data_IF_261233387194
#
_entry.id   IF_261233387194
#
_cell.length_a   1.000
_cell.length_b   1.000
_cell.length_c   1.000
_cell.angle_alpha   90.00
_cell.angle_beta   90.00
_cell.angle_gamma   90.00
#
_symmetry.space_group_name_H-M   'P 1'
#
loop_
_entity.id
_entity.type
_entity.pdbx_description
1 polymer ?
#
# COMPACT_ATOMS: atom_id res chain seq x y z
N UNK A 1 -35.18 22.93 47.81
CA UNK A 1 -36.42 23.81 47.53
C UNK A 1 -36.21 23.87 45.90
N UNK A 2 -37.20 23.84 45.21
CA UNK A 2 -37.99 25.16 43.98
C UNK A 2 -37.27 25.53 43.31
N UNK A 3 -36.96 24.88 42.12
CA UNK A 3 -38.13 26.12 40.76
C UNK A 3 -37.99 27.38 40.16
N UNK A 4 -37.84 27.39 39.13
CA UNK A 4 -38.65 26.95 37.83
C UNK A 4 -38.25 27.95 36.63
N UNK A 5 -38.41 27.67 35.44
CA UNK A 5 -37.99 28.43 34.48
C UNK A 5 -39.38 29.01 34.39
N UNK A 6 -39.53 30.50 33.34
CA UNK A 6 -39.86 30.32 32.07
C UNK A 6 -40.49 32.19 31.94
N UNK A 7 -40.29 31.91 30.57
CA UNK A 7 -40.79 33.41 30.22
C UNK A 7 -40.62 33.18 28.40
N UNK A 8 -42.23 32.51 27.67
CA UNK A 8 -42.65 32.94 26.70
C UNK A 8 -43.40 33.58 25.99
N UNK A 9 -43.09 33.51 24.60
CA UNK A 9 -44.49 34.31 23.97
C UNK A 9 -44.28 33.51 22.84
N UNK A 10 -45.21 32.91 22.00
CA UNK A 10 -46.54 32.64 21.84
C UNK A 10 -47.36 33.52 20.83
N UNK A 11 -47.50 33.16 19.62
CA UNK A 11 -49.06 33.85 18.83
C UNK A 11 -49.60 32.73 17.93
N UNK A 12 -50.61 32.47 18.65
CA UNK A 12 -51.27 31.78 17.81
C UNK A 12 -52.47 32.08 16.54
N UNK A 13 -52.68 31.28 15.98
CA UNK A 13 -53.95 31.01 15.30
C UNK A 13 -54.63 29.79 14.46
N UNK A 14 -55.42 29.06 15.08
CA UNK A 14 -56.57 28.68 15.22
C UNK A 14 -56.53 28.93 12.97
N UNK A 15 -57.96 28.20 12.86
CA UNK A 15 -59.04 27.22 13.04
C UNK A 15 -59.38 26.02 11.73
N UNK A 16 -59.89 25.24 12.11
CA UNK A 16 -61.18 24.77 11.18
C UNK A 16 -60.79 23.63 10.21
N UNK A 17 -61.64 22.18 10.17
CA UNK A 17 -61.70 21.10 9.63
C UNK A 17 -63.25 21.18 8.63
N UNK A 18 -63.19 21.17 7.86
CA UNK A 18 -65.01 19.88 6.83
C UNK A 18 -64.16 19.71 5.54
N UNK A 19 -64.48 18.54 5.57
CA UNK A 19 -63.89 17.16 4.51
C UNK A 19 -65.18 17.69 3.49
N UNK A 20 -64.72 17.05 2.58
CA UNK A 20 -65.33 16.59 1.37
C UNK A 20 -64.91 15.21 0.50
N UNK A 21 -65.11 14.64 -0.05
CA UNK A 21 -65.21 13.02 -0.60
C UNK A 21 -65.32 12.98 -2.40
N UNK A 22 -64.32 13.12 -3.05
CA UNK A 22 -64.51 13.36 -4.82
C UNK A 22 -63.87 11.85 -5.02
N UNK A 23 -64.40 11.12 -5.82
CA UNK A 23 -63.95 9.91 -5.97
C UNK A 23 -62.42 9.46 -6.77
N UNK A 24 -62.14 8.54 -6.72
CA UNK A 24 -60.62 7.76 -8.01
C UNK A 24 -61.12 7.85 -8.99
N UNK A 25 -60.86 8.37 -10.18
CA UNK A 25 -61.00 8.17 -11.73
C UNK A 25 -59.74 7.90 -12.17
N UNK A 26 -59.78 6.33 -12.22
CA UNK A 26 -58.47 5.91 -12.66
C UNK A 26 -58.68 5.88 -14.11
N UNK A 27 -57.61 6.66 -14.79
CA UNK A 27 -57.18 6.00 -16.30
C UNK A 27 -55.82 7.00 -17.15
N UNK A 28 -54.91 6.21 -16.92
CA UNK A 28 -54.23 6.17 -18.26
C UNK A 28 -53.28 7.34 -18.17
N UNK A 29 -51.77 6.89 -17.97
CA UNK A 29 -50.17 6.95 -18.79
C UNK A 29 -49.76 8.50 -19.13
N UNK A 30 -48.92 8.92 -18.03
CA UNK A 30 -47.75 9.37 -18.63
C UNK A 30 -47.20 9.67 -17.25
N UNK A 31 -45.90 9.11 -17.58
CA UNK A 31 -44.34 9.75 -16.95
C UNK A 31 -44.13 9.39 -15.65
N UNK A 32 -43.47 8.40 -15.16
CA UNK A 32 -42.22 8.67 -14.60
C UNK A 32 -41.94 9.30 -13.58
N UNK A 33 -42.40 9.49 -12.10
CA UNK A 33 -41.42 10.06 -10.98
C UNK A 33 -41.06 8.30 -10.37
N UNK A 34 -40.23 7.48 -10.60
CA UNK A 34 -39.68 6.99 -9.45
C UNK A 34 -38.81 7.46 -8.84
N UNK A 35 -39.27 7.54 -7.21
CA UNK A 35 -38.05 7.80 -6.37
C UNK A 35 -37.05 7.84 -6.39
N UNK A 36 -36.10 9.18 -6.20
CA UNK A 36 -35.11 9.14 -6.44
C UNK A 36 -33.89 8.42 -4.87
N UNK A 37 -34.25 7.28 -5.17
CA UNK A 37 -33.71 6.59 -3.73
C UNK A 37 -32.09 7.00 -4.52
N UNK A 38 -31.40 7.72 -2.78
CA UNK A 38 -30.03 8.50 -3.16
C UNK A 38 -28.90 7.56 -3.42
N UNK A 39 -28.10 6.85 -4.09
CA UNK A 39 -27.36 6.19 -3.40
C UNK A 39 -26.26 6.78 -2.81
N UNK A 40 -25.93 5.97 -1.52
CA UNK A 40 -25.16 6.74 -0.64
C UNK A 40 -23.18 5.91 -1.26
N UNK A 41 -23.32 6.55 -2.51
CA UNK A 41 -21.79 6.39 -2.83
C UNK A 41 -20.95 6.19 -1.43
N UNK A 42 -20.45 5.08 -1.02
CA UNK A 42 -19.11 4.72 -0.67
C UNK A 42 -18.40 5.59 -1.38
N UNK A 43 -17.54 6.12 -0.68
CA UNK A 43 -15.76 7.47 -1.51
C UNK A 43 -15.37 6.44 -1.28
N UNK A 44 -15.69 5.40 -1.87
CA UNK A 44 -13.69 4.71 -2.76
C UNK A 44 -12.87 6.11 -2.20
N UNK A 45 -11.75 5.77 -1.01
CA UNK A 45 -11.02 6.83 -0.98
C UNK A 45 -9.57 6.28 -2.28
N UNK A 46 -9.46 6.97 -3.35
CA UNK A 46 -8.85 7.12 -4.09
C UNK A 46 -7.32 6.79 -3.65
N UNK A 47 -7.12 6.14 -3.48
CA UNK A 47 -5.97 5.78 -2.59
C UNK A 47 -4.89 5.56 -3.92
N UNK A 48 -4.15 6.96 -4.38
CA UNK A 48 -3.85 7.55 -5.06
C UNK A 48 -2.52 6.69 -4.77
N UNK A 49 -1.28 5.91 -5.99
CA UNK A 49 -0.84 5.41 -5.71
C UNK A 49 0.26 5.55 -6.59
N UNK A 50 1.82 6.05 -5.94
CA UNK A 50 2.96 6.19 -7.31
C UNK A 50 3.62 4.89 -7.73
N UNK A 51 3.88 4.99 -9.00
CA UNK A 51 4.59 3.34 -9.55
C UNK A 51 5.96 3.93 -9.55
N UNK A 52 7.06 3.03 -9.09
CA UNK A 52 8.60 2.81 -8.88
C UNK A 52 8.48 1.70 -10.54
N UNK A 53 9.01 2.17 -11.29
CA UNK A 53 9.45 1.00 -12.86
C UNK A 53 11.39 1.18 -12.94
N UNK A 54 11.74 0.00 -13.00
CA UNK A 54 13.21 -0.17 -13.02
C UNK A 54 12.95 -1.13 -14.57
N UNK A 55 12.75 -0.50 -15.49
CA UNK A 55 13.17 -1.11 -17.01
C UNK A 55 14.52 -1.99 -17.52
N UNK A 56 15.25 -1.53 -16.65
CA UNK A 56 17.28 -2.11 -16.59
C UNK A 56 16.54 -3.80 -16.41
N UNK A 57 16.04 -4.38 -15.30
CA UNK A 57 15.47 -5.41 -14.62
C UNK A 57 13.95 -6.02 -14.74
N UNK A 58 13.10 -5.38 -15.67
CA UNK A 58 11.85 -5.46 -15.68
C UNK A 58 10.92 -5.43 -14.54
N UNK A 59 11.11 -4.58 -13.67
CA UNK A 59 9.81 -4.74 -12.35
C UNK A 59 8.79 -3.35 -11.98
N UNK A 60 8.02 -3.25 -11.75
CA UNK A 60 7.39 -2.05 -11.30
C UNK A 60 7.30 -2.42 -9.77
N UNK A 61 6.55 -1.73 -8.84
CA UNK A 61 6.67 -1.39 -7.37
C UNK A 61 5.70 -0.28 -7.31
N UNK A 62 4.83 -0.48 -6.75
CA UNK A 62 3.39 0.14 -5.92
C UNK A 62 3.51 0.80 -5.02
N UNK A 63 4.11 1.80 -4.60
CA UNK A 63 4.02 2.86 -3.48
C UNK A 63 2.50 3.66 -3.34
N UNK A 64 2.80 3.69 -1.68
CA UNK A 64 1.81 4.63 -1.32
C UNK A 64 1.66 6.06 -1.25
N UNK A 65 0.85 7.23 -1.42
CA UNK A 65 0.90 8.20 -1.47
C UNK A 65 1.77 8.49 -0.91
N UNK A 66 2.14 8.54 0.21
CA UNK A 66 3.64 8.96 1.63
C UNK A 66 4.94 8.87 1.24
N UNK A 67 5.19 8.18 0.05
CA UNK A 67 6.11 7.81 -0.31
C UNK A 67 6.70 8.63 -1.90
N UNK A 68 5.64 9.14 -2.24
CA UNK A 68 5.84 11.09 -3.49
C UNK A 68 6.95 10.95 -3.30
N UNK A 69 7.81 11.41 -4.47
CA UNK A 69 9.25 11.93 -4.08
C UNK A 69 10.43 11.21 -3.75
N UNK A 70 9.95 9.37 -3.49
CA UNK A 70 11.13 8.75 -3.16
C UNK A 70 12.37 8.77 -3.90
N UNK A 71 13.59 8.32 -3.33
CA UNK A 71 14.67 8.38 -4.25
C UNK A 71 14.96 6.69 -4.51
N UNK A 72 15.94 6.26 -5.23
CA UNK A 72 16.35 5.18 -5.72
C UNK A 72 18.04 5.54 -5.08
N UNK A 73 18.64 3.98 -4.38
CA UNK A 73 19.61 4.14 -4.04
C UNK A 73 20.05 2.93 -4.60
N UNK A 74 21.81 2.34 -5.22
CA UNK A 74 21.69 1.42 -5.97
C UNK A 74 23.45 0.69 -5.28
N UNK A 75 23.53 -0.36 -5.02
CA UNK A 75 24.64 -1.04 -4.17
C UNK A 75 24.38 -2.10 -4.75
N UNK A 76 25.53 -3.03 -4.24
CA UNK A 76 25.64 -4.65 -4.25
C UNK A 76 25.66 -4.74 -3.11
N UNK A 77 24.99 -6.37 -3.49
CA UNK A 77 25.01 -7.89 -2.47
C UNK A 77 26.54 -8.65 -2.93
N UNK A 78 27.06 -8.89 -2.02
CA UNK A 78 28.06 -10.31 -2.06
C UNK A 78 27.64 -11.63 -1.53
N UNK A 79 27.84 -12.51 -2.20
CA UNK A 79 27.50 -14.11 -1.77
C UNK A 79 29.05 -14.52 -1.80
N UNK A 80 29.54 -14.99 -0.61
CA UNK A 80 30.65 -15.82 0.57
C UNK A 80 30.00 -17.44 -0.19
N UNK A 81 31.18 -17.97 -0.77
CA UNK A 81 31.38 -19.55 -0.71
C UNK A 81 31.36 -19.91 0.35
N UNK A 82 30.79 -20.82 1.15
CA UNK A 82 30.81 -21.92 1.53
C UNK A 82 32.20 -22.65 2.61
N UNK A 83 32.55 -22.43 1.48
CA UNK A 83 34.18 -23.54 2.05
C UNK A 83 35.32 -22.68 2.57
N UNK A 84 35.21 -21.66 1.66
CA UNK A 84 36.57 -20.93 2.01
C UNK A 84 36.21 -19.28 1.83
N UNK A 85 34.98 -18.93 2.23
CA UNK A 85 34.35 -17.40 2.18
C UNK A 85 34.94 -16.30 1.16
N UNK A 86 35.58 -16.91 0.11
CA UNK A 86 35.70 -15.96 -0.86
C UNK A 86 34.31 -15.26 -1.42
N UNK A 87 34.48 -14.21 -2.27
CA UNK A 87 33.30 -13.49 -3.20
C UNK A 87 33.24 -14.62 -3.94
N UNK A 88 31.89 -15.18 -4.28
CA UNK A 88 31.82 -16.17 -5.21
C UNK A 88 30.68 -15.61 -6.44
N UNK A 89 29.78 -14.65 -5.63
CA UNK A 89 28.60 -13.97 -6.74
C UNK A 89 28.77 -12.59 -5.96
N UNK A 90 27.97 -11.90 -7.14
CA UNK A 90 27.29 -10.67 -6.72
C UNK A 90 26.53 -10.19 -7.61
N UNK A 91 25.76 -8.93 -6.92
CA UNK A 91 24.07 -8.90 -7.91
C UNK A 91 23.78 -7.27 -7.14
N UNK A 92 22.89 -6.73 -7.86
CA UNK A 92 22.33 -5.60 -7.44
C UNK A 92 21.53 -5.65 -6.36
N UNK A 93 21.88 -4.45 -5.23
CA UNK A 93 21.21 -4.13 -4.39
C UNK A 93 20.17 -2.94 -4.67
N UNK A 94 19.33 -2.81 -4.51
CA UNK A 94 18.02 -1.91 -4.72
C UNK A 94 17.30 -1.56 -3.25
N UNK A 95 17.45 0.05 -3.18
CA UNK A 95 16.51 0.78 -2.13
C UNK A 95 15.96 1.71 -2.57
N UNK A 96 14.87 1.64 -2.19
CA UNK A 96 13.58 2.88 -2.52
C UNK A 96 13.78 3.59 -1.20
N UNK A 97 14.19 4.58 -1.64
CA UNK A 97 14.47 5.30 -0.42
C UNK A 97 12.92 6.62 -0.15
N UNK A 98 12.38 6.36 1.11
CA UNK A 98 11.68 7.36 1.52
C UNK A 98 11.94 8.65 1.65
N UNK A 99 11.30 9.43 1.54
CA UNK A 99 11.26 11.13 1.29
C UNK A 99 11.85 12.24 1.99
N UNK A 100 11.52 11.77 3.65
CA UNK A 100 11.98 11.96 4.45
C UNK A 100 13.19 11.79 4.93
N UNK A 101 13.93 10.92 4.61
CA UNK A 101 14.65 10.05 4.55
C UNK A 101 16.38 11.13 4.89
N UNK A 102 16.86 11.05 5.92
CA UNK A 102 18.18 12.19 6.40
C UNK A 102 19.47 11.13 7.20
N UNK A 103 20.34 11.54 6.70
CA UNK A 103 21.27 11.04 7.77
C UNK A 103 21.57 11.23 9.36
N UNK A 104 20.74 12.32 9.26
CA UNK A 104 20.64 12.27 10.80
C UNK A 104 19.66 11.74 11.41
N UNK A 105 18.42 10.73 10.75
CA UNK A 105 17.25 10.38 10.82
C UNK A 105 17.19 9.70 9.73
N UNK A 106 17.73 8.89 9.85
CA UNK A 106 17.77 7.45 8.90
C UNK A 106 16.39 6.91 8.75
N UNK A 107 15.46 6.50 8.37
CA UNK A 107 14.01 5.61 7.92
C UNK A 107 14.59 4.54 6.89
N UNK A 108 13.85 3.58 6.98
CA UNK A 108 14.16 2.12 6.73
C UNK A 108 13.76 2.28 5.13
N UNK A 109 14.87 2.24 4.54
CA UNK A 109 14.49 1.87 2.54
C UNK A 109 13.67 0.57 2.65
N UNK A 110 12.78 0.78 1.72
CA UNK A 110 12.31 -0.80 1.12
C UNK A 110 13.44 -1.45 -0.11
N UNK A 111 13.97 -2.82 0.47
CA UNK A 111 15.31 -3.09 -0.25
C UNK A 111 14.80 -4.30 -1.09
N UNK A 112 15.50 -4.31 -2.44
CA UNK A 112 15.40 -5.22 -2.90
C UNK A 112 16.53 -5.95 -3.65
N UNK A 113 16.95 -7.44 -3.28
CA UNK A 113 17.99 -7.90 -4.27
C UNK A 113 17.24 -8.27 -5.40
N UNK A 114 18.20 -8.24 -6.42
CA UNK A 114 18.38 -8.71 -7.86
C UNK A 114 18.68 -9.99 -8.12
N UNK A 115 18.60 -11.06 -8.38
CA UNK A 115 19.37 -12.36 -8.78
C UNK A 115 19.10 -12.59 -9.92
N UNK A 116 19.90 -13.50 -10.88
CA UNK A 116 20.13 -14.11 -12.08
C UNK A 116 19.44 -14.82 -11.83
N UNK A 117 18.37 -16.20 -12.75
CA UNK A 117 17.90 -17.18 -11.72
C UNK A 117 18.62 -18.37 -11.17
N UNK A 118 20.29 -18.03 -12.20
CA UNK A 118 20.99 -19.14 -11.79
C UNK A 118 21.75 -18.65 -10.23
N UNK A 119 21.77 -17.65 -10.04
CA UNK A 119 22.61 -17.08 -8.86
C UNK A 119 21.10 -17.14 -7.62
N UNK A 120 19.83 -17.49 -8.17
CA UNK A 120 19.25 -17.72 -6.98
C UNK A 120 18.86 -19.43 -6.57
N UNK A 121 19.03 -19.88 -7.72
CA UNK A 121 19.29 -21.59 -8.02
C UNK A 121 20.13 -21.86 -6.94
N UNK A 122 21.69 -21.29 -7.10
CA UNK A 122 22.73 -21.65 -6.29
C UNK A 122 22.78 -20.74 -4.91
N UNK A 123 22.21 -20.04 -4.49
CA UNK A 123 21.97 -20.12 -3.62
C UNK A 123 20.86 -20.93 -2.58
N UNK A 124 19.72 -21.37 -3.49
CA UNK A 124 19.02 -22.88 -2.75
C UNK A 124 19.82 -23.46 -2.38
N UNK A 125 20.75 -24.03 -3.17
CA UNK A 125 21.45 -25.18 -3.01
C UNK A 125 22.52 -24.82 -1.96
N UNK A 126 22.60 -23.54 -1.06
CA UNK A 126 23.45 -23.02 -0.39
C UNK A 126 25.11 -23.08 -0.41
N UNK A 127 25.28 -23.03 -2.31
CA UNK A 127 26.67 -23.00 -2.65
C UNK A 127 27.14 -21.84 -2.35
N UNK A 128 26.42 -20.73 -2.21
CA UNK A 128 27.44 -19.45 -1.75
C UNK A 128 25.91 -18.72 -0.56
N UNK A 129 26.65 -18.06 0.43
CA UNK A 129 25.82 -17.57 1.26
C UNK A 129 25.97 -16.04 1.22
N UNK A 130 24.76 -15.18 1.47
CA UNK A 130 24.66 -13.74 1.76
C UNK A 130 24.54 -13.11 3.01
N UNK A 131 25.22 -12.52 3.76
CA UNK A 131 25.43 -12.09 4.97
C UNK A 131 25.39 -13.36 6.01
N UNK A 132 25.77 -12.95 7.54
CA UNK A 132 25.56 -13.74 8.45
C UNK A 132 24.45 -14.79 9.11
N UNK A 133 23.12 -14.22 8.58
CA UNK A 133 21.67 -14.21 9.16
C UNK A 133 21.75 -16.08 9.01
N UNK A 134 21.07 -16.75 9.72
CA UNK A 134 20.65 -18.04 9.42
C UNK A 134 19.69 -18.45 8.77
N UNK A 135 19.60 -17.26 7.71
CA UNK A 135 18.42 -17.76 6.77
C UNK A 135 18.49 -16.65 5.63
N UNK A 136 17.91 -16.97 4.44
CA UNK A 136 18.37 -16.36 3.00
C UNK A 136 17.59 -15.25 2.69
N UNK A 137 17.66 -14.74 2.32
CA UNK A 137 16.97 -13.44 1.12
C UNK A 137 15.34 -14.71 1.19
N UNK A 138 14.70 -13.54 1.20
CA UNK A 138 13.15 -13.98 0.85
C UNK A 138 12.71 -13.56 -0.56
N UNK A 139 12.21 -14.93 -1.40
CA UNK A 139 11.44 -13.85 -2.63
C UNK A 139 10.17 -13.75 -2.67
N UNK A 140 10.39 -12.47 -3.71
CA UNK A 140 8.97 -11.37 -3.74
C UNK A 140 8.24 -11.66 -4.81
N UNK A 141 8.54 -11.42 -5.98
CA UNK A 141 8.30 -11.91 -7.28
C UNK A 141 9.65 -12.47 -8.29
N UNK A 142 8.98 -12.89 -9.34
CA UNK A 142 9.93 -13.02 -10.69
C UNK A 142 9.85 -12.73 -12.43
N UNK A 143 10.63 -12.56 -12.63
CA UNK A 143 10.44 -12.64 -14.46
C UNK A 143 11.30 -13.72 -14.99
N UNK A 144 10.87 -14.03 -16.63
CA UNK A 144 12.00 -14.52 -16.65
C UNK A 144 13.36 -14.77 -16.93
N UNK A 145 13.66 -13.46 -16.48
CA UNK A 145 15.29 -13.39 -16.47
C UNK A 145 15.62 -13.46 -15.04
N UNK A 146 15.01 -12.98 -14.18
CA UNK A 146 15.46 -12.13 -12.56
C UNK A 146 15.00 -12.88 -11.72
N UNK A 147 14.97 -12.60 -10.26
CA UNK A 147 14.36 -13.14 -9.35
C UNK A 147 14.72 -11.83 -8.23
N UNK A 148 13.92 -11.64 -7.47
CA UNK A 148 13.52 -10.03 -7.00
C UNK A 148 13.43 -10.91 -5.60
N UNK A 149 14.27 -10.41 -4.76
CA UNK A 149 14.40 -10.94 -3.02
C UNK A 149 14.30 -9.94 -2.19
N UNK A 150 13.77 -10.22 -1.21
CA UNK A 150 13.73 -9.22 0.07
C UNK A 150 14.96 -9.61 0.83
N UNK A 151 15.80 -9.07 1.24
CA UNK A 151 17.24 -9.23 2.55
C UNK A 151 16.47 -9.65 3.51
N UNK A 152 17.31 -10.77 3.77
CA UNK A 152 17.15 -11.50 5.40
C UNK A 152 17.41 -10.52 6.61
N UNK A 153 16.10 -10.44 7.22
CA UNK A 153 17.11 -9.13 8.47
C UNK A 153 16.64 -7.81 8.60
N UNK A 154 16.07 -7.66 6.57
CA UNK A 154 16.03 -5.99 6.40
C UNK A 154 16.05 -5.29 7.16
N UNK A 155 15.28 -5.53 8.04
CA UNK A 155 14.13 -4.46 9.47
C UNK A 155 14.91 -4.66 10.51
N UNK A 156 15.90 -5.54 10.88
CA UNK A 156 16.37 -5.83 12.03
C UNK A 156 17.05 -4.32 13.07
N UNK A 157 17.50 -3.45 12.12
CA UNK A 157 18.39 -2.24 12.68
C UNK A 157 17.17 -1.31 13.26
N UNK A 158 15.92 -1.52 13.00
CA UNK A 158 14.49 -1.22 14.36
C UNK A 158 14.51 -0.02 13.40
N UNK A 159 14.63 0.87 12.09
CA UNK A 159 15.17 2.21 11.84
C UNK A 159 13.25 3.14 11.62
N UNK A 160 13.59 4.14 11.85
CA UNK A 160 12.49 5.04 11.48
C UNK A 160 11.09 4.26 10.02
N UNK A 161 10.25 3.95 10.18
CA UNK A 161 9.20 3.40 9.61
C UNK A 161 9.33 2.12 8.75
N UNK A 162 10.19 1.06 9.67
CA UNK A 162 10.07 -0.55 9.22
C UNK A 162 8.84 -0.99 9.29
N UNK A 163 8.03 -0.60 9.93
CA UNK A 163 6.18 -1.16 10.50
C UNK A 163 5.86 -0.29 9.17
N UNK A 164 6.05 0.54 8.82
CA UNK A 164 5.31 0.45 6.93
C UNK A 164 5.82 0.13 6.19
N UNK A 165 7.45 -0.56 6.29
CA UNK A 165 7.57 -1.28 5.28
C UNK A 165 7.33 -2.25 5.03
N UNK A 166 7.15 -2.72 6.44
CA UNK A 166 6.21 -4.01 6.53
C UNK A 166 5.03 -4.29 6.29
N UNK A 167 4.08 -3.26 6.33
CA UNK A 167 2.75 -3.42 5.82
C UNK A 167 2.31 -3.18 4.16
N UNK A 168 3.27 -1.85 3.49
CA UNK A 168 3.57 -1.90 2.20
C UNK A 168 4.31 -3.62 1.75
N UNK A 169 5.00 -4.08 2.45
CA UNK A 169 5.79 -5.42 1.38
C UNK A 169 4.16 -6.70 1.42
N UNK A 170 3.59 -6.93 2.77
CA UNK A 170 2.63 -7.38 2.86
C UNK A 170 1.82 -7.67 1.58
N UNK A 171 1.10 -6.19 0.84
CA UNK A 171 0.47 -6.34 -0.12
C UNK A 171 0.77 -6.61 -1.01
N UNK A 172 2.19 -7.59 -1.40
CA UNK A 172 2.63 -7.95 -2.67
C UNK A 172 2.67 -6.51 -3.94
N UNK A 173 3.35 -5.49 -3.45
CA UNK A 173 3.50 -4.04 -4.55
C UNK A 173 4.58 -4.67 -5.87
N UNK A 174 5.26 -5.86 -5.69
CA UNK A 174 6.20 -5.84 -6.93
C UNK A 174 5.42 -6.46 -7.51
N UNK A 175 5.42 -6.05 -9.34
CA UNK A 175 4.88 -7.10 -9.70
C UNK A 175 6.06 -6.94 -11.46
N UNK A 176 6.01 -8.03 -11.78
CA UNK A 176 7.00 -8.11 -13.38
C UNK A 176 6.68 -7.29 -14.12
N UNK A 177 7.53 -6.63 -15.29
CA UNK A 177 7.17 -6.17 -16.47
C UNK A 177 7.23 -6.57 -17.69
#
# INVERSE_FOLDING_TARGET
>A
MKKKNKGAAALLLLVAVVAVSVPAIVSANRANHAEQVVPIVAQANQVHQTVYENTQYGFRFTLPDSWKGYTIVTDKWNGQDATDGKVAESGASIGIRHPEWTADKPRQDIPIYVFTIDQWNALQQEKFFIGAAPMGPSELTRNDKYVFALPARYNFAYLDGYQEVEDILKDNPIQPM
#
